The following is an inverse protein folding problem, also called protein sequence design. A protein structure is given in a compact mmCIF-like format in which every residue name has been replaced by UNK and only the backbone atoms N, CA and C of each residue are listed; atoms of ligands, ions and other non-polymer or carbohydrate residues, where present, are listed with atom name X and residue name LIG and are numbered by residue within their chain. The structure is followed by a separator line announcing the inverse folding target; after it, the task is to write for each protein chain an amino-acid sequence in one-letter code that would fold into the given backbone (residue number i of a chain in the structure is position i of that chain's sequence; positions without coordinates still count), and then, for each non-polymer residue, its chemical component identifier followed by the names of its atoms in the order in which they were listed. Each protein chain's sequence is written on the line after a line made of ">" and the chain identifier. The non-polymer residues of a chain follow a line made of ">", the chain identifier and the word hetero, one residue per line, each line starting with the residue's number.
data_IF_188991035350
#
_entry.id   IF_188991035350
#
_cell.length_a   1.000
_cell.length_b   1.000
_cell.length_c   1.000
_cell.angle_alpha   90.00
_cell.angle_beta   90.00
_cell.angle_gamma   90.00
#
_symmetry.space_group_name_H-M   'P 1'
#
loop_
_entity.id
_entity.type
_entity.pdbx_description
1 polymer ?
#
# COMPACT_ATOMS: atom_id res chain seq x y z
N UNK A 1 3.30 -16.06 9.35
CA UNK A 1 2.38 -15.51 8.02
C UNK A 1 2.75 -14.90 6.73
N UNK A 2 2.22 -15.09 5.43
CA UNK A 2 2.87 -14.34 4.09
C UNK A 2 2.28 -13.15 4.90
N UNK A 3 0.60 -12.66 5.36
CA UNK A 3 0.24 -11.10 5.56
C UNK A 3 0.79 -10.52 6.46
N UNK A 4 1.50 -11.15 7.52
CA UNK A 4 2.39 -10.28 8.00
C UNK A 4 3.62 -9.83 7.34
N UNK A 5 4.14 -10.56 6.96
CA UNK A 5 4.94 -10.22 5.54
C UNK A 5 4.52 -9.21 5.32
N UNK A 6 3.60 -9.33 3.94
CA UNK A 6 3.19 -8.18 3.51
C UNK A 6 2.53 -6.76 3.98
N UNK A 7 2.22 -6.89 5.22
CA UNK A 7 2.06 -5.70 6.16
C UNK A 7 3.21 -4.58 6.01
N UNK A 8 4.61 -5.29 6.38
CA UNK A 8 5.53 -5.31 6.66
C UNK A 8 6.09 -4.74 5.30
N UNK A 9 6.21 -5.34 4.25
CA UNK A 9 6.88 -4.70 2.94
C UNK A 9 6.26 -3.89 2.47
N UNK A 10 5.03 -3.43 2.42
CA UNK A 10 4.30 -2.55 1.94
C UNK A 10 4.65 -1.16 3.14
N UNK A 11 4.24 -1.42 4.57
CA UNK A 11 4.55 -0.32 5.69
C UNK A 11 6.00 0.11 4.81
N UNK A 12 7.11 -0.73 4.94
CA UNK A 12 8.64 -0.22 4.22
C UNK A 12 8.63 0.52 2.96
N UNK A 13 8.35 -0.12 1.89
CA UNK A 13 7.95 0.38 0.56
C UNK A 13 6.86 2.06 0.50
N UNK A 14 6.35 1.69 1.29
CA UNK A 14 4.87 2.68 1.07
C UNK A 14 3.99 2.47 -0.19
N UNK A 15 4.30 1.28 -0.51
CA UNK A 15 3.79 1.03 -1.62
C UNK A 15 2.91 -0.45 -1.86
N UNK A 16 1.84 -0.71 -2.94
CA UNK A 16 1.54 -1.77 -3.77
C UNK A 16 1.77 -2.14 -4.66
N UNK A 17 2.68 -1.67 -5.45
CA UNK A 17 3.48 -2.45 -6.84
C UNK A 17 3.73 -3.35 -6.71
N UNK A 18 3.23 -4.60 -7.19
CA UNK A 18 4.46 -6.07 -7.66
C UNK A 18 5.15 -5.94 -8.92
N UNK A 19 6.26 -5.53 -9.18
CA UNK A 19 7.00 -5.88 -10.12
C UNK A 19 7.21 -7.33 -10.62
N UNK A 20 6.30 -6.67 -11.67
CA UNK A 20 6.64 -8.51 -13.03
C UNK A 20 7.68 -8.12 -13.57
N UNK A 21 8.85 -9.75 -12.96
CA UNK A 21 9.84 -9.17 -13.69
C UNK A 21 10.33 -9.90 -14.74
N UNK A 22 9.59 -10.28 -15.80
CA UNK A 22 9.44 -11.77 -17.05
C UNK A 22 10.67 -10.75 -18.08
N UNK A 23 11.70 -11.01 -17.94
CA UNK A 23 12.93 -10.93 -19.30
C UNK A 23 12.35 -11.92 -20.49
N UNK A 24 12.18 -11.26 -21.77
CA UNK A 24 11.73 -12.05 -22.73
C UNK A 24 12.39 -13.44 -23.11
N UNK A 25 13.00 -13.94 -23.06
CA UNK A 25 13.64 -15.42 -23.04
C UNK A 25 13.93 -15.28 -25.11
N UNK A 26 13.20 -14.80 -25.78
CA UNK A 26 13.42 -14.40 -27.20
C UNK A 26 14.74 -12.96 -27.62
N UNK A 27 14.99 -12.36 -26.35
CA UNK A 27 15.36 -11.14 -26.47
C UNK A 27 17.05 -11.47 -25.84
N UNK A 28 16.55 -11.98 -24.13
CA UNK A 28 17.85 -12.93 -23.23
C UNK A 28 17.69 -13.87 -23.53
N UNK A 29 18.47 -14.72 -24.69
CA UNK A 29 18.40 -15.84 -24.96
C UNK A 29 19.39 -16.76 -23.51
N UNK A 30 20.29 -16.14 -23.55
CA UNK A 30 21.25 -16.86 -22.51
C UNK A 30 20.91 -16.36 -21.23
N UNK A 31 20.06 -17.76 -20.27
CA UNK A 31 19.97 -17.63 -19.00
C UNK A 31 20.78 -16.99 -18.12
N UNK A 32 22.16 -16.46 -18.01
CA UNK A 32 22.86 -16.02 -17.10
C UNK A 32 22.29 -14.44 -17.47
N UNK A 33 22.39 -13.97 -18.91
CA UNK A 33 21.25 -12.42 -19.56
C UNK A 33 20.67 -12.54 -18.77
N UNK A 34 19.41 -13.22 -18.50
CA UNK A 34 18.12 -12.98 -18.09
C UNK A 34 18.37 -12.78 -16.67
N UNK A 35 19.25 -13.72 -15.76
CA UNK A 35 19.76 -13.37 -14.31
C UNK A 35 20.15 -12.36 -14.23
N UNK A 36 21.08 -12.06 -14.53
CA UNK A 36 21.54 -10.27 -14.64
C UNK A 36 20.50 -8.99 -14.77
N UNK A 37 19.71 -9.81 -15.98
CA UNK A 37 18.58 -8.28 -16.18
C UNK A 37 17.67 -8.57 -15.10
N UNK A 38 17.13 -9.35 -14.52
CA UNK A 38 16.19 -9.72 -13.04
C UNK A 38 16.90 -9.03 -12.06
N UNK A 39 18.18 -9.28 -11.78
CA UNK A 39 19.52 -8.34 -10.70
C UNK A 39 19.71 -6.98 -10.65
N UNK A 40 19.87 -6.68 -11.80
CA UNK A 40 20.02 -5.33 -12.00
C UNK A 40 18.44 -4.90 -11.87
N UNK A 41 17.22 -5.29 -12.16
CA UNK A 41 16.18 -4.87 -12.00
C UNK A 41 15.62 -4.51 -10.46
N UNK A 42 15.95 -5.33 -9.71
CA UNK A 42 15.68 -5.79 -8.51
C UNK A 42 16.48 -4.54 -7.68
N UNK A 43 17.78 -4.30 -7.88
CA UNK A 43 18.70 -3.05 -7.56
C UNK A 43 18.42 -2.07 -7.95
N UNK A 44 17.60 -1.80 -8.68
CA UNK A 44 16.98 -0.58 -9.25
C UNK A 44 16.21 -0.10 -8.87
N UNK A 45 14.92 -1.20 -9.27
CA UNK A 45 13.74 -0.40 -8.77
C UNK A 45 12.56 -1.03 -7.40
N UNK A 46 13.83 -2.23 -6.46
CA UNK A 46 13.03 -2.27 -5.48
C UNK A 46 12.54 -1.40 -4.48
N UNK A 47 13.25 -0.31 -4.20
CA UNK A 47 12.68 0.84 -3.34
C UNK A 47 11.59 1.34 -3.18
N UNK A 48 10.65 1.44 -4.97
CA UNK A 48 9.48 1.40 -5.10
C UNK A 48 8.59 0.50 -5.20
N UNK A 49 8.74 -0.73 -4.84
CA UNK A 49 8.04 -2.49 -4.96
C UNK A 49 7.98 -3.12 -3.34
N UNK A 50 6.67 -3.69 -3.55
CA UNK A 50 6.59 -4.29 -1.89
C UNK A 50 6.88 -5.63 -2.41
N UNK A 51 6.79 -6.39 -3.50
CA UNK A 51 7.03 -7.27 -4.14
C UNK A 51 7.70 -7.46 -5.63
N UNK A 52 8.24 -8.74 -6.11
CA UNK A 52 8.84 -9.06 -7.04
C UNK A 52 7.73 -10.52 -7.79
N UNK A 53 7.37 -10.65 -8.93
CA UNK A 53 6.61 -11.89 -9.34
C UNK A 53 7.46 -12.20 -10.68
N UNK A 54 8.02 -13.25 -10.58
CA UNK A 54 8.24 -13.61 -12.02
C UNK A 54 7.69 -14.91 -12.15
N UNK A 55 7.70 -14.99 -13.56
CA UNK A 55 7.05 -16.04 -14.41
C UNK A 55 8.17 -17.21 -14.67
N UNK A 56 8.04 -18.09 -14.33
CA UNK A 56 8.55 -19.68 -14.50
C UNK A 56 9.08 -19.48 -15.84
N UNK A 57 8.52 -19.28 -16.98
CA UNK A 57 8.35 -19.59 -17.81
C UNK A 57 9.86 -18.60 -19.01
N UNK A 58 10.06 -17.61 -18.17
CA UNK A 58 10.88 -16.43 -18.67
C UNK A 58 12.33 -16.90 -17.75
N UNK A 59 11.92 -17.95 -16.59
CA UNK A 59 13.39 -17.97 -15.87
C UNK A 59 14.24 -19.70 -15.88
N UNK A 60 13.08 -20.14 -17.03
CA UNK A 60 13.57 -21.47 -17.74
C UNK A 60 15.04 -21.59 -17.66
N UNK A 61 15.92 -22.46 -16.74
CA UNK A 61 17.62 -22.64 -17.40
C UNK A 61 18.38 -21.66 -16.45
N UNK A 62 17.65 -21.19 -15.64
CA UNK A 62 18.62 -20.52 -14.37
C UNK A 62 19.78 -20.96 -13.55
N UNK A 63 18.71 -22.47 -13.63
CA UNK A 63 19.12 -23.30 -11.94
C UNK A 63 18.51 -22.91 -10.90
N UNK A 64 19.06 -23.55 -9.76
CA UNK A 64 18.52 -23.39 -8.76
C UNK A 64 19.26 -21.91 -8.06
N UNK A 65 20.57 -21.94 -8.21
CA UNK A 65 21.65 -21.02 -7.76
C UNK A 65 20.76 -19.67 -8.42
N UNK A 66 20.70 -19.60 -9.75
CA UNK A 66 20.34 -18.29 -10.33
C UNK A 66 18.74 -17.58 -9.55
N UNK A 67 18.03 -18.43 -9.03
CA UNK A 67 16.21 -18.09 -8.29
C UNK A 67 17.37 -17.85 -7.26
N UNK A 68 18.16 -18.44 -6.53
CA UNK A 68 18.54 -18.01 -4.91
C UNK A 68 19.04 -16.88 -4.93
N UNK A 69 19.68 -16.53 -5.67
CA UNK A 69 20.15 -15.19 -5.92
C UNK A 69 19.73 -14.39 -5.92
N UNK A 70 18.36 -14.20 -7.05
CA UNK A 70 17.25 -13.12 -7.42
C UNK A 70 16.42 -13.02 -5.88
N UNK A 71 15.88 -14.35 -5.69
CA UNK A 71 15.46 -14.43 -3.61
C UNK A 71 16.18 -13.47 -3.10
N UNK A 72 17.66 -14.01 -2.70
CA UNK A 72 18.17 -13.54 -1.74
C UNK A 72 18.41 -12.28 -1.65
N UNK A 73 18.46 -11.21 -3.63
CA UNK A 73 18.65 -9.90 -3.28
C UNK A 73 17.50 -9.41 -3.09
N UNK A 74 16.12 -9.61 -3.34
CA UNK A 74 14.90 -9.41 -3.07
C UNK A 74 14.70 -9.40 -1.42
N UNK A 75 14.96 -10.71 -0.87
CA UNK A 75 15.05 -10.47 0.64
C UNK A 75 15.55 -9.07 0.92
N UNK A 76 17.17 -9.05 0.66
CA UNK A 76 17.81 -7.38 0.87
C UNK A 76 17.21 -6.56 1.23
N UNK A 77 16.21 -6.16 0.07
CA UNK A 77 15.63 -5.04 0.07
C UNK A 77 14.09 -5.01 0.55
N UNK A 78 14.03 -6.14 1.34
CA UNK A 78 12.85 -6.12 2.14
C UNK A 78 11.23 -6.18 0.49
N UNK A 79 11.87 -7.08 -0.06
CA UNK A 79 10.20 -7.63 -1.13
C UNK A 79 9.85 -8.98 -0.44
N UNK A 80 8.88 -8.93 -1.14
CA UNK A 80 8.08 -10.43 -1.62
C UNK A 80 8.77 -11.25 -2.61
N UNK A 81 8.48 -12.08 -2.57
CA UNK A 81 9.39 -12.63 -3.51
C UNK A 81 7.97 -13.98 -4.02
N UNK A 82 7.52 -13.70 -5.06
CA UNK A 82 5.85 -14.73 -5.93
C UNK A 82 6.67 -15.32 -6.85
N UNK A 83 6.39 -16.67 -6.87
CA UNK A 83 7.00 -16.94 -8.61
C UNK A 83 5.27 -17.66 -9.01
N UNK A 84 5.33 -17.12 -10.17
CA UNK A 84 4.44 -17.49 -11.04
C UNK A 84 4.11 -18.53 -11.88
N UNK A 85 4.34 -20.02 -11.38
CA UNK A 85 4.28 -21.07 -12.08
C UNK A 85 2.90 -21.73 -12.17
N UNK A 86 1.85 -21.17 -11.47
CA UNK A 86 0.68 -22.10 -11.67
C UNK A 86 0.60 -23.54 -11.57
N UNK A 87 1.15 -23.71 -10.75
CA UNK A 87 1.57 -25.48 -10.08
C UNK A 87 0.25 -26.08 -10.19
N UNK A 88 0.20 -26.95 -11.03
CA UNK A 88 -1.03 -27.71 -10.96
C UNK A 88 -0.82 -29.21 -11.37
N UNK A 89 -1.45 -29.96 -10.24
CA UNK A 89 -0.39 -31.35 -10.20
C UNK A 89 -1.54 -31.66 -8.94
N UNK A 90 -1.47 -33.18 -8.74
CA UNK A 90 -1.71 -34.11 -7.67
C UNK A 90 -0.52 -34.93 -6.92
N UNK A 91 -1.11 -35.35 -5.75
CA UNK A 91 -0.61 -36.29 -5.00
C UNK A 91 1.51 -36.07 -4.95
N UNK A 92 1.81 -36.89 -5.13
CA UNK A 92 3.64 -36.90 -5.19
C UNK A 92 4.01 -35.79 -6.02
N UNK A 93 3.50 -35.53 -7.28
CA UNK A 93 4.01 -34.56 -8.10
C UNK A 93 4.19 -33.14 -8.00
N UNK A 94 2.63 -33.18 -6.66
CA UNK A 94 2.42 -31.69 -6.23
C UNK A 94 3.39 -31.25 -5.10
N UNK A 95 3.17 -32.36 -4.31
CA UNK A 95 4.71 -32.18 -3.47
C UNK A 95 5.94 -31.84 -4.10
N UNK A 96 6.35 -32.84 -5.15
CA UNK A 96 7.71 -32.16 -5.38
C UNK A 96 7.87 -31.00 -6.15
N UNK A 97 6.71 -30.02 -6.26
CA UNK A 97 6.65 -28.95 -6.99
C UNK A 97 6.35 -28.47 -5.87
N UNK A 98 6.12 -28.03 -4.68
CA UNK A 98 6.38 -27.29 -3.49
C UNK A 98 7.68 -27.44 -3.09
N UNK A 99 8.27 -28.99 -2.74
CA UNK A 99 9.49 -28.42 -2.32
C UNK A 99 10.47 -27.74 -3.04
N UNK A 100 10.57 -28.43 -4.60
CA UNK A 100 10.98 -27.49 -5.54
C UNK A 100 11.01 -26.07 -4.87
N UNK A 101 9.84 -25.64 -5.32
CA UNK A 101 9.92 -23.95 -5.20
C UNK A 101 10.20 -23.70 -3.46
N UNK A 102 9.72 -24.23 -2.19
CA UNK A 102 11.24 -23.75 -1.38
C UNK A 102 12.34 -23.85 -1.56
N UNK A 103 13.07 -24.74 -2.05
CA UNK A 103 14.54 -24.70 -2.28
C UNK A 103 15.07 -23.37 -3.36
N UNK A 104 14.23 -23.00 -3.94
CA UNK A 104 14.39 -21.80 -5.07
C UNK A 104 14.16 -20.64 -4.08
N UNK A 105 14.13 -20.52 -3.03
CA UNK A 105 13.86 -19.67 -2.17
C UNK A 105 12.86 -18.46 -1.82
N UNK A 106 11.88 -18.72 -2.60
CA UNK A 106 10.62 -17.88 -2.40
C UNK A 106 10.14 -17.93 -1.38
N UNK A 107 9.12 -16.79 -1.53
CA UNK A 107 7.85 -16.90 -0.31
C UNK A 107 6.70 -17.01 -0.40
N UNK A 108 6.57 -17.21 -1.62
CA UNK A 108 4.75 -17.38 -1.91
C UNK A 108 5.00 -17.81 -3.94
N UNK A 109 4.12 -19.14 -4.07
CA UNK A 109 3.67 -19.29 -5.78
C UNK A 109 2.35 -19.19 -5.83
N UNK A 110 2.27 -19.32 -7.21
CA UNK A 110 0.72 -19.25 -7.86
C UNK A 110 0.27 -20.68 -8.29
N UNK A 111 -1.03 -20.87 -7.50
CA UNK A 111 -1.74 -22.31 -7.78
C UNK A 111 -3.18 -22.37 -8.54
N UNK A 112 -2.86 -23.18 -9.66
CA UNK A 112 -4.40 -23.73 -9.89
C UNK A 112 -5.11 -24.83 -9.58
N UNK A 113 -6.10 -23.98 -9.41
CA UNK A 113 -7.47 -24.50 -8.57
C UNK A 113 -8.02 -26.17 -9.14
N UNK A 114 -7.68 -26.28 -10.37
CA UNK A 114 -8.24 -27.29 -11.63
C UNK A 114 -8.68 -28.40 -11.08
N UNK A 115 -7.50 -29.21 -10.63
CA UNK A 115 -7.12 -30.48 -9.88
C UNK A 115 -7.98 -30.87 -8.50
N UNK A 116 -8.57 -29.88 -7.94
CA UNK A 116 -9.87 -29.66 -6.79
C UNK A 116 -8.62 -30.54 -5.50
N UNK A 117 -7.43 -30.18 -5.34
CA UNK A 117 -6.51 -30.78 -4.07
C UNK A 117 -6.27 -29.41 -3.63
N UNK A 118 -6.89 -28.41 -3.33
CA UNK A 118 -6.39 -27.12 -3.06
C UNK A 118 -5.62 -27.02 -1.61
N UNK A 119 -6.56 -27.85 -0.91
CA UNK A 119 -6.06 -28.34 0.78
C UNK A 119 -5.03 -28.64 0.96
N UNK A 120 -4.43 -29.85 0.25
CA UNK A 120 -3.51 -31.09 0.19
C UNK A 120 -2.02 -30.12 -0.31
N UNK A 121 -2.11 -29.57 -1.14
CA UNK A 121 -1.46 -28.36 -1.53
C UNK A 121 -0.69 -27.11 -0.75
N UNK A 122 -1.91 -26.63 -0.02
CA UNK A 122 -1.42 -25.38 1.00
C UNK A 122 -1.14 -26.44 2.32
N UNK A 123 -1.44 -27.23 2.46
CA UNK A 123 -1.08 -27.86 4.19
C UNK A 123 0.65 -27.74 3.95
N UNK A 124 1.19 -28.54 2.76
CA UNK A 124 2.34 -28.79 1.93
C UNK A 124 2.99 -27.38 2.12
N UNK A 125 2.66 -26.45 1.44
CA UNK A 125 3.57 -25.22 1.58
C UNK A 125 3.65 -24.48 2.71
N UNK A 126 2.46 -24.55 3.33
CA UNK A 126 2.38 -23.91 4.94
C UNK A 126 3.41 -24.67 5.82
N UNK A 127 3.32 -25.80 5.50
CA UNK A 127 4.45 -26.83 6.37
C UNK A 127 5.84 -26.62 5.96
N UNK A 128 6.69 -25.74 4.51
CA UNK A 128 7.49 -25.40 3.92
C UNK A 128 7.28 -23.81 3.91
N UNK A 129 6.76 -23.53 4.69
CA UNK A 129 6.69 -21.92 5.07
C UNK A 129 6.54 -20.80 3.60
N UNK A 130 5.88 -21.28 2.51
CA UNK A 130 5.82 -20.46 1.78
C UNK A 130 3.87 -20.43 1.49
N UNK A 131 3.88 -19.17 0.89
CA UNK A 131 2.47 -18.73 0.73
C UNK A 131 1.87 -19.59 -0.59
N UNK A 132 0.65 -19.14 -0.91
CA UNK A 132 -0.24 -19.74 -1.95
C UNK A 132 -1.09 -18.72 -2.06
N UNK A 133 -1.04 -18.10 -3.87
CA UNK A 133 -2.06 -17.53 -4.49
C UNK A 133 -2.60 -18.20 -5.14
N UNK A 134 -3.97 -19.07 -5.17
CA UNK A 134 -4.98 -19.38 -5.66
C UNK A 134 -5.16 -18.51 -7.27
N UNK A 135 -5.44 -19.12 -8.20
CA UNK A 135 -6.33 -18.19 -9.40
C UNK A 135 -7.02 -18.29 -9.16
N UNK A 136 -8.31 -17.56 -8.75
CA UNK A 136 -10.04 -17.26 -8.77
C UNK A 136 -10.44 -16.18 -10.18
N UNK A 137 -9.88 -15.31 -10.64
CA UNK A 137 -10.41 -14.76 -11.45
C UNK A 137 -9.20 -13.85 -12.84
N UNK A 138 -8.49 -14.96 -13.41
CA UNK A 138 -7.92 -14.62 -14.56
C UNK A 138 -7.98 -13.74 -15.19
N UNK A 139 -7.01 -12.65 -15.72
CA UNK A 139 -7.01 -11.65 -16.62
C UNK A 139 -7.22 -12.08 -18.35
N UNK A 140 -8.08 -11.22 -18.99
CA UNK A 140 -8.53 -11.73 -20.06
C UNK A 140 -9.18 -12.50 -20.82
N UNK A 141 -9.57 -12.67 -22.06
CA UNK A 141 -10.12 -13.13 -23.02
C UNK A 141 -10.28 -14.79 -22.65
N UNK A 142 -9.18 -15.33 -22.14
CA UNK A 142 -9.01 -16.93 -22.16
C UNK A 142 -9.19 -17.23 -20.76
N UNK A 143 -9.24 -16.70 -19.70
CA UNK A 143 -9.69 -16.76 -18.64
C UNK A 143 -11.33 -16.78 -18.22
N UNK A 144 -11.84 -15.60 -19.23
CA UNK A 144 -13.41 -15.58 -19.03
C UNK A 144 -13.54 -16.84 -19.57
N UNK A 145 -13.35 -17.20 -20.62
CA UNK A 145 -14.03 -18.81 -21.14
C UNK A 145 -14.77 -19.99 -20.24
N UNK A 146 -13.80 -20.15 -19.22
CA UNK A 146 -13.76 -21.22 -18.56
C UNK A 146 -14.22 -20.62 -16.72
N UNK A 147 -13.64 -19.64 -16.30
CA UNK A 147 -13.70 -19.19 -15.15
C UNK A 147 -14.95 -18.54 -14.81
N UNK A 148 -15.58 -17.91 -15.73
CA UNK A 148 -17.14 -17.44 -15.83
C UNK A 148 -18.60 -18.82 -16.64
N UNK A 149 -17.75 -19.79 -16.60
CA UNK A 149 -19.09 -20.60 -16.78
C UNK A 149 -20.03 -20.95 -15.31
N UNK A 150 -21.14 -21.12 -15.76
CA UNK A 150 -21.75 -21.51 -14.37
C UNK A 150 -21.68 -22.77 -14.42
N UNK A 151 -21.68 -23.15 -12.94
CA UNK A 151 -22.00 -24.16 -12.28
C UNK A 151 -22.92 -23.98 -11.29
N UNK A 152 -23.96 -24.74 -10.75
CA UNK A 152 -24.58 -24.70 -10.34
C UNK A 152 -25.49 -23.38 -10.49
N UNK A 153 -25.57 -22.65 -11.25
CA UNK A 153 -26.31 -20.94 -11.53
C UNK A 153 -25.21 -19.79 -11.20
N UNK A 154 -23.80 -20.11 -10.39
CA UNK A 154 -22.52 -19.05 -9.93
C UNK A 154 -21.43 -19.61 -11.12
N UNK A 155 -20.93 -18.44 -11.55
CA UNK A 155 -19.52 -18.70 -12.29
C UNK A 155 -18.86 -19.61 -11.41
N UNK A 156 -17.74 -20.34 -12.28
CA UNK A 156 -17.25 -21.30 -11.46
C UNK A 156 -16.07 -20.75 -10.45
N UNK A 157 -15.39 -20.12 -10.96
CA UNK A 157 -14.39 -18.94 -10.00
C UNK A 157 -14.83 -18.92 -8.78
N UNK A 158 -16.34 -18.76 -8.13
CA UNK A 158 -16.78 -18.90 -7.11
C UNK A 158 -16.60 -20.27 -5.73
N UNK A 159 -16.58 -21.14 -6.99
CA UNK A 159 -16.41 -22.67 -6.43
C UNK A 159 -14.61 -22.58 -5.60
N UNK A 160 -13.60 -22.07 -6.62
CA UNK A 160 -12.22 -21.61 -6.33
C UNK A 160 -11.90 -21.10 -5.24
N UNK A 161 -12.66 -19.59 -5.12
CA UNK A 161 -12.67 -18.74 -4.02
C UNK A 161 -13.12 -19.41 -2.72
N UNK A 162 -14.36 -20.47 -2.56
CA UNK A 162 -15.08 -21.07 -1.77
C UNK A 162 -13.61 -22.25 -1.17
N UNK A 163 -13.45 -22.78 -1.83
CA UNK A 163 -12.40 -23.74 -1.74
C UNK A 163 -10.95 -23.31 -1.06
N UNK A 164 -10.50 -22.16 -1.73
CA UNK A 164 -9.34 -21.53 -1.23
C UNK A 164 -9.74 -20.93 0.13
N UNK A 165 -10.69 -20.05 0.90
CA UNK A 165 -11.07 -20.02 2.06
C UNK A 165 -11.31 -21.28 2.98
N UNK A 166 -11.16 -22.47 2.52
CA UNK A 166 -11.60 -23.26 3.13
C UNK A 166 -10.51 -23.95 3.56
N UNK A 167 -9.33 -23.97 2.49
CA UNK A 167 -8.23 -24.36 2.66
C UNK A 167 -7.03 -23.31 3.03
N UNK A 168 -7.82 -21.88 3.65
CA UNK A 168 -7.12 -21.40 4.15
C UNK A 168 -6.02 -20.34 3.40
N UNK A 169 -6.03 -20.50 2.12
CA UNK A 169 -5.33 -20.11 0.97
C UNK A 169 -4.69 -18.29 1.60
N UNK A 170 -3.50 -18.01 1.30
CA UNK A 170 -3.39 -16.86 2.15
C UNK A 170 -3.22 -15.93 0.93
N UNK A 171 -3.61 -15.92 -0.47
CA UNK A 171 -4.24 -14.88 -1.28
C UNK A 171 -4.94 -15.27 -2.96
N UNK A 172 -5.18 -14.64 -3.43
CA UNK A 172 -6.00 -14.92 -4.78
C UNK A 172 -5.50 -14.32 -5.97
N UNK A 173 -5.12 -14.82 -6.65
CA UNK A 173 -4.70 -13.88 -8.34
C UNK A 173 -6.52 -13.65 -8.71
N UNK A 174 -6.66 -11.79 -8.68
CA UNK A 174 -7.96 -11.37 -9.29
C UNK A 174 -7.49 -10.40 -10.80
N UNK A 175 -7.52 -10.83 -11.49
CA UNK A 175 -6.69 -9.94 -12.63
C UNK A 175 -7.74 -9.64 -13.12
N UNK A 176 -7.21 -7.64 -13.49
CA UNK A 176 -7.86 -6.53 -13.97
C UNK A 176 -8.60 -7.28 -15.59
N UNK A 177 -10.04 -7.09 -15.77
CA UNK A 177 -10.98 -7.36 -16.90
C UNK A 177 -11.59 -6.22 -17.25
N UNK A 178 -11.96 -5.60 -18.36
CA UNK A 178 -13.20 -4.72 -18.60
C UNK A 178 -14.73 -5.52 -18.11
N UNK A 179 -14.65 -6.54 -17.67
CA UNK A 179 -15.59 -7.20 -17.50
C UNK A 179 -16.21 -7.49 -15.87
N UNK A 180 -14.74 -6.80 -15.16
CA UNK A 180 -14.60 -6.82 -13.44
C UNK A 180 -15.00 -5.25 -13.35
N UNK A 181 -16.03 -5.35 -12.45
CA UNK A 181 -16.92 -4.18 -11.78
C UNK A 181 -16.42 -3.98 -10.73
N UNK A 182 -16.33 -2.50 -9.98
CA UNK A 182 -16.41 -2.67 -8.36
C UNK A 182 -17.16 -3.40 -7.45
N UNK A 183 -18.86 -3.73 -8.57
CA UNK A 183 -19.14 -4.56 -7.39
C UNK A 183 -18.57 -5.93 -7.18
N UNK A 184 -18.60 -6.60 -8.47
CA UNK A 184 -17.97 -8.10 -8.32
C UNK A 184 -16.70 -8.02 -7.35
N UNK A 185 -15.65 -6.87 -7.63
CA UNK A 185 -14.58 -6.75 -6.30
C UNK A 185 -14.98 -7.00 -5.22
N UNK A 186 -16.13 -6.03 -4.48
CA UNK A 186 -16.07 -5.69 -3.12
C UNK A 186 -16.96 -6.98 -3.12
N UNK A 187 -17.46 -7.96 -3.81
CA UNK A 187 -18.35 -9.20 -3.79
C UNK A 187 -16.56 -10.38 -2.95
N UNK A 188 -16.21 -10.43 -4.28
CA UNK A 188 -14.61 -11.08 -4.60
C UNK A 188 -13.88 -10.85 -3.02
N UNK A 189 -13.80 -9.47 -2.05
CA UNK A 189 -13.27 -8.87 -1.32
C UNK A 189 -13.61 -9.80 0.29
N UNK A 190 -15.67 -9.82 0.00
CA UNK A 190 -15.85 -10.22 0.99
C UNK A 190 -16.21 -11.82 1.04
N UNK A 191 -16.02 -12.75 0.16
CA UNK A 191 -16.08 -13.72 0.12
C UNK A 191 -14.34 -14.27 0.83
N UNK A 192 -13.32 -13.87 0.40
CA UNK A 192 -11.89 -14.22 0.49
C UNK A 192 -11.78 -13.37 1.84
N UNK A 193 -12.38 -12.84 2.02
CA UNK A 193 -11.89 -12.18 3.84
C UNK A 193 -10.94 -11.14 3.55
N UNK A 194 -10.62 -9.82 4.56
CA UNK A 194 -9.89 -8.79 4.67
C UNK A 194 -8.39 -9.06 5.04
N UNK A 195 -7.99 -10.81 5.08
CA UNK A 195 -6.73 -11.05 5.71
C UNK A 195 -6.25 -11.43 4.41
N UNK A 196 -6.85 -12.02 3.47
CA UNK A 196 -6.18 -12.24 2.17
C UNK A 196 -5.08 -11.32 1.00
N UNK A 197 -4.58 -11.48 0.95
CA UNK A 197 -3.75 -10.63 -0.22
C UNK A 197 -4.29 -10.96 -2.20
N UNK A 198 -4.74 -10.33 -2.09
CA UNK A 198 -4.98 -10.19 -3.68
C UNK A 198 -3.96 -9.70 -4.51
N UNK A 199 -3.61 -10.29 -5.41
CA UNK A 199 -2.85 -10.14 -6.62
C UNK A 199 -3.51 -10.06 -7.55
N UNK A 200 -3.40 -8.87 -8.08
CA UNK A 200 -4.29 -8.29 -9.60
C UNK A 200 -3.30 -7.73 -10.81
N UNK A 201 -2.98 -8.98 -11.31
CA UNK A 201 -2.54 -8.45 -12.67
C UNK A 201 -2.91 -7.47 -13.74
N UNK A 202 -2.83 -7.33 -14.89
CA UNK A 202 -3.58 -6.48 -16.15
C UNK A 202 -3.40 -4.73 -16.08
N UNK A 203 -2.84 -4.33 -14.92
CA UNK A 203 -1.98 -2.89 -15.40
C UNK A 203 -1.46 -2.96 -16.28
N UNK A 204 -1.07 -2.00 -16.89
CA UNK A 204 -0.26 -1.23 -17.92
C UNK A 204 0.05 -1.94 -19.59
N UNK A 205 0.45 -2.48 -19.57
CA UNK A 205 0.71 -3.48 -20.78
C UNK A 205 -0.65 -4.10 -21.52
N UNK A 206 -1.36 -4.31 -20.79
CA UNK A 206 -2.73 -5.04 -21.08
C UNK A 206 -3.94 -4.07 -20.28
N UNK A 207 -3.58 -2.97 -19.98
CA UNK A 207 -4.48 -1.68 -20.61
C UNK A 207 -5.87 -1.71 -19.63
N UNK A 208 -5.88 -2.57 -18.34
CA UNK A 208 -6.77 -2.54 -16.93
C UNK A 208 -7.00 -1.27 -16.34
N UNK A 209 -8.03 -0.57 -15.92
CA UNK A 209 -8.06 -0.02 -14.87
C UNK A 209 -8.05 -0.43 -13.83
N UNK A 210 -6.87 0.41 -12.56
CA UNK A 210 -6.56 -0.07 -11.28
C UNK A 210 -7.65 0.16 -10.25
N UNK A 211 -8.32 1.16 -10.79
CA UNK A 211 -9.24 1.87 -9.82
C UNK A 211 -10.78 1.08 -8.97
N UNK A 212 -10.95 0.26 -9.92
CA UNK A 212 -12.18 -0.61 -9.38
C UNK A 212 -11.50 -1.29 -8.20
N UNK A 213 -10.11 -1.73 -8.11
CA UNK A 213 -9.71 -2.95 -7.76
C UNK A 213 -9.06 -2.13 -5.95
N UNK A 214 -8.48 -0.65 -6.50
CA UNK A 214 -8.39 0.42 -5.02
C UNK A 214 -9.71 0.35 -4.78
N UNK A 215 -10.62 0.89 -5.04
CA UNK A 215 -11.85 1.22 -4.59
C UNK A 215 -12.29 -0.17 -4.03
N UNK A 216 -12.03 -1.00 -4.04
CA UNK A 216 -13.25 -2.28 -3.53
C UNK A 216 -12.19 -3.40 -2.96
N UNK A 217 -11.44 -3.43 -3.44
CA UNK A 217 -10.16 -4.42 -3.14
C UNK A 217 -9.83 -4.64 -1.68
N UNK A 218 -9.84 -3.88 -0.90
CA UNK A 218 -9.52 -4.06 0.60
C UNK A 218 -8.26 -3.36 0.79
N UNK A 219 -7.65 -3.91 2.15
CA UNK A 219 -5.95 -3.29 2.06
C UNK A 219 -5.38 -4.15 1.69
N UNK A 220 -5.29 -5.23 1.87
CA UNK A 220 -4.26 -6.01 1.12
C UNK A 220 -4.19 -6.74 -0.45
N UNK A 221 -3.61 -5.57 -1.16
CA UNK A 221 -3.95 -5.72 -2.84
C UNK A 221 -2.43 -5.38 -2.86
N UNK A 222 -1.86 -6.34 -4.10
CA UNK A 222 -0.29 -6.42 -4.63
C UNK A 222 -1.07 -5.82 -6.16
N UNK A 223 -1.06 -4.72 -6.94
CA UNK A 223 -1.05 -4.86 -8.09
C UNK A 223 0.36 -4.73 -8.91
N UNK A 224 0.05 -5.90 -10.03
CA UNK A 224 1.17 -6.46 -10.78
C UNK A 224 1.66 -5.51 -12.21
N UNK A 225 2.69 -5.30 -12.36
CA UNK A 225 3.44 -4.36 -13.38
C UNK A 225 4.32 -4.94 -13.77
N UNK A 226 4.55 -5.38 -15.32
CA UNK A 226 5.75 -6.03 -15.60
C UNK A 226 6.02 -5.01 -16.96
N UNK A 227 5.71 -5.21 -18.10
CA UNK A 227 6.04 -4.67 -19.46
C UNK A 227 6.32 -3.11 -19.66
N UNK A 228 5.21 -2.78 -18.96
CA UNK A 228 5.21 -1.03 -18.78
C UNK A 228 6.59 -0.56 -18.02
N UNK A 229 6.79 -1.41 -17.03
CA UNK A 229 7.85 -0.63 -15.92
C UNK A 229 9.50 -1.25 -17.25
N UNK A 230 9.42 -2.43 -16.93
CA UNK A 230 10.46 -3.44 -16.86
C UNK A 230 11.26 -2.40 -19.07
N UNK A 231 10.72 -2.17 -19.60
CA UNK A 231 10.83 -2.31 -21.44
C UNK A 231 10.42 -0.38 -21.20
N UNK A 232 10.46 0.19 -19.73
CA UNK A 232 10.13 1.80 -20.28
C UNK A 232 11.70 2.23 -20.65
N UNK A 233 11.63 3.64 -21.32
CA UNK A 233 12.81 4.36 -21.33
C UNK A 233 13.24 4.70 -20.29
N UNK A 234 12.58 5.18 -19.10
CA UNK A 234 13.57 4.88 -18.03
C UNK A 234 12.76 4.16 -16.77
N UNK A 235 12.93 2.76 -16.66
CA UNK A 235 12.25 2.25 -15.69
C UNK A 235 11.97 2.95 -14.07
N UNK A 236 12.99 3.64 -13.72
CA UNK A 236 13.04 3.98 -12.44
C UNK A 236 12.01 5.10 -12.45
N UNK A 237 12.03 5.88 -12.88
CA UNK A 237 11.04 6.94 -13.43
C UNK A 237 9.49 6.29 -13.47
N UNK A 238 9.39 5.52 -14.23
CA UNK A 238 7.97 4.30 -14.63
C UNK A 238 7.92 4.00 -13.14
N UNK A 239 8.47 3.45 -12.78
CA UNK A 239 8.27 2.78 -11.53
C UNK A 239 8.31 3.29 -10.39
N UNK A 240 8.90 4.59 -10.16
CA UNK A 240 8.32 5.66 -9.33
C UNK A 240 7.33 6.70 -8.87
N UNK A 241 6.76 6.83 -10.62
CA UNK A 241 5.38 7.55 -10.76
C UNK A 241 3.94 6.19 -10.94
N UNK A 242 3.99 4.75 -10.74
CA UNK A 242 3.59 3.95 -10.50
C UNK A 242 2.92 3.83 -9.44
N UNK A 243 4.29 3.53 -8.87
CA UNK A 243 4.04 3.48 -6.87
C UNK A 243 3.30 4.68 -6.38
N UNK A 244 3.81 5.85 -6.85
CA UNK A 244 3.59 6.88 -5.80
C UNK A 244 1.68 7.11 -6.51
N UNK A 245 1.39 6.68 -7.45
CA UNK A 245 -0.16 7.00 -8.17
C UNK A 245 -0.98 5.64 -7.61
N UNK A 246 -0.67 4.56 -7.47
CA UNK A 246 -1.62 3.41 -7.00
C UNK A 246 -1.52 3.65 -5.55
N UNK A 247 -0.37 3.67 -4.90
CA UNK A 247 -0.28 4.34 -3.40
C UNK A 247 -1.16 5.26 -2.72
N UNK A 248 -0.95 6.02 -3.64
CA UNK A 248 -1.58 7.41 -2.99
C UNK A 248 -3.01 7.41 -3.27
N UNK A 249 -3.33 6.71 -4.37
CA UNK A 249 -5.01 6.47 -4.43
C UNK A 249 -5.76 5.29 -3.04
N UNK A 250 -4.95 4.33 -3.46
CA UNK A 250 -5.38 3.43 -2.24
C UNK A 250 -5.32 4.39 -0.86
N UNK A 251 -4.09 4.91 -0.16
CA UNK A 251 -4.30 5.73 0.78
C UNK A 251 -5.66 6.61 0.79
N UNK A 252 -6.15 7.95 0.08
CA UNK A 252 -7.20 8.25 0.12
C UNK A 252 -8.52 7.49 0.13
N UNK A 253 -8.72 6.06 -0.64
CA UNK A 253 -9.89 5.06 -0.24
C UNK A 253 -9.53 4.75 1.25
N UNK A 254 -8.47 4.02 1.75
CA UNK A 254 -8.71 3.36 2.89
C UNK A 254 -8.56 4.53 4.17
N UNK A 255 -8.12 5.63 4.32
CA UNK A 255 -8.44 6.19 5.03
C UNK A 255 -9.61 7.66 5.21
N UNK A 256 -9.97 7.49 3.48
CA UNK A 256 -11.26 8.41 3.77
C UNK A 256 -12.44 7.16 4.65
N UNK A 257 -12.49 5.90 4.54
CA UNK A 257 -13.38 5.51 4.71
C UNK A 257 -12.80 5.02 6.77
N UNK A 258 -11.87 4.90 6.52
CA UNK A 258 -11.11 5.02 7.84
C UNK A 258 -12.02 6.21 8.93
N UNK A 259 -12.33 7.24 7.92
CA UNK A 259 -12.47 8.64 8.98
C UNK A 259 -14.01 8.79 8.98
N UNK A 260 -14.86 8.18 7.88
CA UNK A 260 -15.85 7.59 7.42
C UNK A 260 -16.55 6.87 9.26
N UNK A 261 -15.63 5.51 9.25
CA UNK A 261 -16.58 4.96 9.89
C UNK A 261 -16.31 4.76 11.36
N UNK A 262 -15.73 5.79 11.61
CA UNK A 262 -14.61 6.13 12.81
C UNK A 262 -15.58 6.74 13.95
N UNK A 263 -16.53 6.41 14.77
CA UNK A 263 -17.70 7.76 15.37
C UNK A 263 -16.94 8.85 15.96
N UNK A 264 -17.38 10.01 15.39
CA UNK A 264 -17.07 11.20 16.40
C UNK A 264 -15.68 11.66 15.64
N UNK A 265 -15.18 11.70 14.45
CA UNK A 265 -14.43 11.77 13.61
C UNK A 265 -15.39 12.60 12.23
N UNK A 266 -15.65 11.69 11.38
CA UNK A 266 -16.80 13.32 10.21
C UNK A 266 -17.98 12.93 10.86
N UNK A 267 -18.12 14.68 11.41
CA UNK A 267 -19.04 15.08 12.32
C UNK A 267 -19.84 15.57 10.98
N UNK A 268 -21.18 16.08 10.75
CA UNK A 268 -21.83 16.64 9.93
C UNK A 268 -23.26 17.03 10.50
N UNK A 269 -23.11 18.43 10.72
CA UNK A 269 -24.17 19.25 11.24
C UNK A 269 -25.29 19.66 10.64
N UNK A 270 -26.35 19.95 10.78
CA UNK A 270 -27.60 20.71 10.25
C UNK A 270 -27.45 22.19 10.15
N UNK A 271 -26.85 22.63 11.15
CA UNK A 271 -26.74 23.76 11.06
C UNK A 271 -25.28 24.37 10.84
N UNK A 272 -24.14 24.75 9.96
CA UNK A 272 -23.10 25.38 10.24
C UNK A 272 -22.25 25.50 11.82
N UNK A 273 -21.32 25.25 11.73
CA UNK A 273 -20.41 25.47 12.96
C UNK A 273 -19.40 26.36 12.90
N UNK A 274 -19.20 27.00 14.04
CA UNK A 274 -17.33 27.70 13.69
C UNK A 274 -16.64 26.98 13.82
N UNK A 275 -15.61 27.35 13.18
CA UNK A 275 -14.49 26.65 13.00
C UNK A 275 -13.37 27.40 13.81
N UNK A 276 -12.27 27.04 14.18
CA UNK A 276 -10.91 27.75 14.78
C UNK A 276 -10.53 28.73 14.00
N UNK A 277 -10.70 28.64 12.46
CA UNK A 277 -10.13 29.47 11.58
C UNK A 277 -11.04 30.50 11.42
N UNK A 278 -12.32 30.82 11.94
CA UNK A 278 -13.21 31.67 12.37
C UNK A 278 -14.17 31.47 10.87
N UNK A 279 -14.21 30.47 10.08
CA UNK A 279 -14.81 30.51 9.42
C UNK A 279 -16.90 29.70 9.54
N UNK A 280 -17.45 29.06 8.71
CA UNK A 280 -18.56 28.59 9.21
C UNK A 280 -18.71 27.07 8.18
N UNK A 281 -18.75 26.22 8.97
CA UNK A 281 -18.92 24.93 8.01
C UNK A 281 -19.59 23.61 8.36
N UNK A 282 -20.69 22.46 7.58
CA UNK A 282 -21.34 21.92 8.39
C UNK A 282 -20.66 20.71 8.27
N UNK A 283 -19.62 20.23 8.25
CA UNK A 283 -18.52 19.27 7.93
C UNK A 283 -17.63 19.77 9.43
N UNK A 284 -17.24 18.92 10.03
CA UNK A 284 -16.44 19.38 10.91
C UNK A 284 -15.13 17.99 11.44
N UNK A 285 -14.28 17.69 11.02
CA UNK A 285 -13.19 16.57 11.14
C UNK A 285 -12.44 16.54 12.59
N UNK A 286 -12.39 15.28 13.41
CA UNK A 286 -11.96 15.61 14.33
C UNK A 286 -11.13 14.23 15.07
N UNK A 287 -10.20 14.31 14.21
CA UNK A 287 -9.26 12.99 14.69
C UNK A 287 -8.75 12.55 15.94
N UNK A 288 -9.38 13.81 17.13
CA UNK A 288 -8.97 12.92 18.07
C UNK A 288 -9.62 11.69 18.58
N UNK A 289 -10.77 11.55 17.61
CA UNK A 289 -11.46 10.73 18.23
C UNK A 289 -11.29 9.15 17.50
N UNK A 290 -10.25 9.37 16.64
CA UNK A 290 -9.93 8.55 15.96
C UNK A 290 -9.10 7.11 16.45
N UNK A 291 -8.65 7.88 17.16
CA UNK A 291 -7.69 7.34 18.87
C UNK A 291 -8.63 6.29 19.68
N UNK A 292 -9.71 6.09 19.30
CA UNK A 292 -10.64 5.68 20.48
C UNK A 292 -10.67 4.44 19.97
N UNK A 293 -10.60 4.22 18.31
CA UNK A 293 -10.93 3.15 17.15
C UNK A 293 -9.56 2.48 16.69
N UNK A 294 -9.38 1.21 18.13
CA UNK A 294 -7.86 0.41 17.28
C UNK A 294 -7.59 0.10 16.25
N UNK A 295 -8.83 -0.39 15.29
CA UNK A 295 -8.57 -1.03 14.00
C UNK A 295 -8.07 -0.02 13.20
N UNK A 296 -8.94 1.07 12.63
CA UNK A 296 -8.64 2.74 12.20
C UNK A 296 -7.55 3.31 12.47
N UNK A 297 -7.00 3.37 13.80
CA UNK A 297 -5.83 4.17 14.46
C UNK A 297 -4.77 3.08 13.28
N UNK A 298 -4.74 2.14 13.62
CA UNK A 298 -3.19 0.99 13.24
C UNK A 298 -3.61 1.59 11.82
N UNK A 299 -4.34 1.52 10.96
CA UNK A 299 -4.57 1.23 9.43
C UNK A 299 -3.87 3.16 8.72
N UNK A 300 -4.51 4.03 9.69
CA UNK A 300 -4.25 5.58 9.91
C UNK A 300 -2.48 5.42 10.07
N UNK A 301 -2.03 5.04 11.20
CA UNK A 301 -0.51 5.04 11.28
C UNK A 301 -0.08 3.71 10.64
N UNK A 302 0.08 3.26 9.83
CA UNK A 302 0.45 2.24 8.62
C UNK A 302 0.86 3.17 7.57
N UNK A 303 -0.63 3.66 7.49
CA UNK A 303 -0.71 4.27 5.84
C UNK A 303 0.06 5.82 5.75
N UNK A 304 0.60 6.42 7.09
CA UNK A 304 0.99 7.66 6.97
C UNK A 304 2.62 7.18 7.38
N UNK A 305 2.90 5.87 7.77
CA UNK A 305 4.33 5.15 7.65
C UNK A 305 4.85 5.43 6.74
N UNK A 306 4.17 4.50 5.36
CA UNK A 306 4.55 4.37 4.60
C UNK A 306 4.33 5.53 3.53
N UNK A 307 3.43 6.57 3.79
CA UNK A 307 3.55 7.39 3.14
C UNK A 307 4.95 8.68 2.99
N UNK A 308 5.23 8.53 4.15
CA UNK A 308 6.83 9.54 5.12
C UNK A 308 7.97 8.05 3.98
N UNK A 309 7.75 7.00 4.25
CA UNK A 309 8.62 6.11 3.78
C UNK A 309 8.83 6.28 2.51
N UNK A 310 7.74 6.24 1.59
CA UNK A 310 8.25 6.62 0.04
C UNK A 310 8.52 7.88 -0.29
N UNK A 311 8.39 8.53 0.41
CA UNK A 311 8.71 10.17 0.02
C UNK A 311 10.01 10.54 0.71
N UNK A 312 10.42 10.42 1.83
CA UNK A 312 11.40 10.77 2.87
C UNK A 312 12.48 9.66 2.65
N UNK A 313 12.01 8.52 2.83
CA UNK A 313 13.04 7.11 3.43
C UNK A 313 12.56 6.64 4.92
N UNK A 314 13.69 6.20 5.83
CA UNK A 314 13.12 5.15 7.01
C UNK A 314 14.07 6.13 7.84
N UNK A 315 14.63 6.87 7.67
CA UNK A 315 15.85 7.43 8.53
C UNK A 315 16.71 8.76 8.29
N UNK A 316 17.31 9.14 8.55
CA UNK A 316 18.13 10.52 8.52
C UNK A 316 17.19 11.76 9.13
N UNK A 317 15.87 11.87 9.26
CA UNK A 317 15.39 12.70 9.61
C UNK A 317 14.67 12.93 11.52
N UNK A 318 13.83 13.34 11.82
CA UNK A 318 12.84 13.42 12.65
C UNK A 318 11.70 13.76 12.97
N UNK A 319 10.64 13.72 13.50
CA UNK A 319 9.25 13.76 13.38
C UNK A 319 9.09 15.49 14.13
N UNK A 320 8.15 16.42 13.82
CA UNK A 320 7.96 17.14 14.23
C UNK A 320 6.34 17.41 13.59
N UNK A 321 5.54 17.91 14.50
CA UNK A 321 4.33 17.83 15.27
C UNK A 321 3.60 19.51 16.18
N UNK A 322 2.01 19.30 15.69
CA UNK A 322 1.62 20.70 16.48
C UNK A 322 1.05 20.08 18.02
N UNK A 323 0.85 20.33 18.79
CA UNK A 323 0.25 20.38 20.49
C UNK A 323 -1.35 20.49 19.92
N UNK A 324 -2.27 19.72 20.04
CA UNK A 324 -2.25 18.57 21.05
C UNK A 324 -2.70 17.21 19.97
N UNK A 325 -3.85 17.21 18.55
CA UNK A 325 -4.36 16.06 18.40
C UNK A 325 -2.81 15.37 17.35
N UNK A 326 -2.14 16.59 16.93
CA UNK A 326 -1.13 15.58 16.04
C UNK A 326 -0.23 14.67 16.73
N UNK A 327 -0.73 15.14 17.98
CA UNK A 327 0.96 13.94 18.77
C UNK A 327 0.51 12.62 18.96
N UNK A 328 -0.41 12.12 19.29
CA UNK A 328 -0.82 10.84 18.51
C UNK A 328 -0.53 9.95 17.25
N UNK A 329 -0.45 10.58 16.70
CA UNK A 329 -0.61 9.61 15.36
C UNK A 329 1.71 10.16 14.76
N UNK A 330 2.26 11.37 15.60
CA UNK A 330 3.21 11.62 15.19
C UNK A 330 4.38 11.07 16.34
N UNK A 331 3.54 10.37 17.07
CA UNK A 331 4.47 9.44 18.34
C UNK A 331 4.35 7.92 17.75
N UNK A 332 3.49 7.45 17.01
CA UNK A 332 3.06 5.98 16.53
C UNK A 332 3.97 5.95 15.74
N UNK A 333 3.86 7.39 14.36
CA UNK A 333 4.74 7.44 13.41
C UNK A 333 6.07 7.06 14.02
N UNK A 334 6.67 8.01 14.31
CA UNK A 334 8.22 8.03 14.76
C UNK A 334 8.55 6.62 15.71
N UNK A 335 7.62 6.29 16.65
CA UNK A 335 8.24 5.09 16.91
C UNK A 335 8.09 3.66 15.66
N UNK A 336 7.61 3.79 14.95
CA UNK A 336 7.36 2.99 13.62
C UNK A 336 8.66 3.20 12.47
N UNK A 337 9.22 4.13 12.45
CA UNK A 337 10.19 4.52 11.75
C UNK A 337 11.38 4.70 12.68
N UNK A 338 11.43 4.68 14.55
CA UNK A 338 13.01 4.44 15.18
C UNK A 338 13.75 5.60 14.80
N UNK A 339 12.50 7.20 14.92
CA UNK A 339 13.11 8.54 14.93
C UNK A 339 12.88 9.39 16.24
N UNK A 340 13.57 10.15 16.22
CA UNK A 340 12.92 11.18 17.50
C UNK A 340 11.58 11.56 17.26
N UNK A 341 11.17 12.98 17.86
CA UNK A 341 10.00 13.31 17.72
C UNK A 341 9.94 14.77 18.41
N UNK A 342 9.62 15.84 18.22
CA UNK A 342 9.66 17.27 18.69
C UNK A 342 8.02 17.71 18.45
N UNK A 343 7.64 18.24 19.61
CA UNK A 343 6.27 19.30 19.30
C UNK A 343 6.26 20.81 19.82
N UNK A 344 5.26 21.33 18.66
CA UNK A 344 5.21 22.70 19.12
C UNK A 344 3.76 23.05 19.89
N UNK A 345 3.90 23.55 21.22
CA UNK A 345 2.86 24.06 21.04
C UNK A 345 2.67 25.67 20.83
N UNK A 346 1.50 25.83 21.07
CA UNK A 346 0.68 27.32 20.22
C UNK A 346 1.26 28.30 21.69
N UNK A 347 0.84 28.19 22.72
CA UNK A 347 0.78 29.22 23.62
C UNK A 347 2.01 28.36 24.43
N UNK A 348 2.87 30.29 24.85
CA UNK A 348 4.08 30.24 25.54
C UNK A 348 4.00 29.96 26.94
N UNK A 349 4.78 29.40 27.95
CA UNK A 349 4.72 28.78 29.27
C UNK A 349 4.81 30.55 30.06
N UNK A 350 4.12 30.50 30.75
CA UNK A 350 3.77 31.41 31.39
C UNK A 350 5.44 32.01 32.53
N UNK A 351 5.95 30.68 32.43
CA UNK A 351 7.38 30.44 33.53
C UNK A 351 8.05 29.52 32.99
N UNK A 352 8.99 30.21 33.00
CA UNK A 352 10.46 29.13 32.34
C UNK A 352 10.94 29.30 30.89
N UNK A 353 11.90 29.18 30.22
CA UNK A 353 12.54 29.12 29.26
C UNK A 353 11.34 29.06 28.06
N UNK A 354 11.84 30.25 27.26
CA UNK A 354 10.11 30.82 26.43
C UNK A 354 10.42 30.14 25.07
N UNK A 355 10.85 28.59 25.23
CA UNK A 355 11.02 27.98 23.71
C UNK A 355 9.22 27.58 23.70
N UNK A 356 8.98 27.33 22.07
CA UNK A 356 7.61 27.02 22.08
C UNK A 356 7.89 24.97 21.37
N UNK A 357 8.74 24.90 21.24
CA UNK A 357 9.25 23.40 20.70
C UNK A 357 9.86 22.43 22.62
N UNK A 358 8.59 21.99 22.46
CA UNK A 358 8.81 20.76 23.60
C UNK A 358 10.22 19.72 23.21
N UNK A 359 10.63 18.63 23.31
CA UNK A 359 11.85 17.71 23.30
C UNK A 359 13.26 18.93 22.82
N UNK A 360 14.08 18.08 22.06
CA UNK A 360 15.44 18.99 21.60
C UNK A 360 15.73 19.28 20.34
N UNK A 361 15.46 19.67 19.71
CA UNK A 361 16.14 20.56 18.44
C UNK A 361 17.07 20.17 17.91
N UNK A 362 17.55 19.16 17.17
CA UNK A 362 18.90 19.26 16.57
C UNK A 362 18.98 20.10 15.14
N UNK A 363 20.52 20.93 15.45
CA UNK A 363 20.37 22.33 14.15
C UNK A 363 20.83 21.33 13.05
N UNK A 364 20.56 21.67 11.85
CA UNK A 364 21.16 21.09 10.44
C UNK A 364 20.28 19.88 10.62
N UNK A 365 19.56 19.54 11.22
CA UNK A 365 18.39 18.07 10.80
C UNK A 365 17.63 18.24 10.16
N UNK A 366 17.01 17.38 9.35
CA UNK A 366 15.84 17.07 8.99
C UNK A 366 14.95 16.74 9.81
N UNK A 367 13.61 17.27 9.56
CA UNK A 367 12.41 17.34 10.39
C UNK A 367 11.29 16.80 9.28
N UNK A 368 10.24 16.49 9.58
CA UNK A 368 9.13 15.87 8.75
C UNK A 368 8.11 16.24 9.77
N UNK A 369 6.92 16.85 8.91
CA UNK A 369 5.83 17.21 10.08
C UNK A 369 5.06 16.42 9.72
N UNK A 370 4.52 15.54 10.79
CA UNK A 370 3.17 14.52 10.67
C UNK A 370 2.19 15.31 11.45
N UNK A 371 0.73 15.93 11.57
CA UNK A 371 -0.01 16.16 11.74
C UNK A 371 -1.36 15.51 11.81
N UNK A 372 -2.62 15.60 12.48
CA UNK A 372 -4.12 15.27 12.20
C UNK A 372 -4.44 15.94 11.07
N UNK A 373 -4.74 17.10 11.15
CA UNK A 373 -5.85 18.08 10.53
C UNK A 373 -5.36 19.14 9.91
N UNK A 374 -5.55 19.50 8.52
CA UNK A 374 -5.06 21.46 8.27
C UNK A 374 -6.23 21.60 7.41
N UNK A 375 -6.52 22.94 8.02
CA UNK A 375 -7.42 23.86 7.58
C UNK A 375 -6.84 24.96 6.77
N UNK A 376 -6.24 26.02 7.32
CA UNK A 376 -5.61 27.28 6.00
C UNK A 376 -4.22 26.89 6.11
N UNK A 377 -3.50 26.09 6.76
CA UNK A 377 -2.35 25.77 7.50
C UNK A 377 -1.50 26.34 8.36
N UNK A 378 -2.04 27.46 9.04
CA UNK A 378 -1.26 28.29 10.07
C UNK A 378 -0.51 27.86 11.07
N UNK A 379 -1.28 26.57 11.11
CA UNK A 379 -0.70 25.79 13.20
C UNK A 379 0.18 25.24 12.42
N UNK A 380 0.46 24.57 10.84
CA UNK A 380 1.64 23.79 10.49
C UNK A 380 3.01 24.45 10.28
N UNK A 381 2.13 25.78 9.33
CA UNK A 381 3.31 27.30 9.75
C UNK A 381 4.18 27.25 10.41
N UNK A 382 3.30 27.72 11.54
CA UNK A 382 3.87 28.05 12.81
C UNK A 382 4.96 26.87 13.43
N UNK A 383 4.53 25.61 13.16
CA UNK A 383 5.43 24.35 14.13
C UNK A 383 6.90 24.55 13.03
N UNK A 384 6.41 24.68 11.72
CA UNK A 384 7.58 24.69 10.54
C UNK A 384 8.47 25.85 10.71
N UNK A 385 7.95 27.32 11.45
CA UNK A 385 8.79 28.24 12.01
C UNK A 385 9.70 28.05 13.18
N UNK A 386 8.89 27.24 14.42
CA UNK A 386 9.67 27.08 15.53
C UNK A 386 10.44 26.29 15.27
N UNK A 387 10.54 24.91 14.40
CA UNK A 387 11.70 24.24 14.57
C UNK A 387 13.19 24.87 13.35
N UNK A 388 12.52 25.84 12.75
CA UNK A 388 13.93 26.63 11.72
C UNK A 388 13.91 27.49 12.62
N UNK A 389 13.50 28.09 13.78
CA UNK A 389 14.18 29.17 14.53
C UNK A 389 15.63 28.51 15.24
N UNK A 390 14.81 27.13 15.83
CA UNK A 390 15.88 26.22 16.78
C UNK A 390 16.77 25.29 15.86
N UNK A 391 17.01 26.02 14.44
CA UNK A 391 18.10 25.49 13.65
C UNK A 391 17.77 23.98 12.61
N UNK A 392 16.49 23.25 12.64
CA UNK A 392 16.02 22.23 12.59
C UNK A 392 15.71 23.08 10.42
N UNK A 393 15.63 21.75 9.90
CA UNK A 393 15.22 21.93 8.47
C UNK A 393 13.97 20.95 8.37
N UNK A 394 12.80 21.60 7.65
CA UNK A 394 11.62 21.07 7.74
C UNK A 394 11.00 21.54 5.95
N UNK A 395 10.39 20.62 5.18
CA UNK A 395 10.70 20.73 3.92
C UNK A 395 9.24 19.81 3.18
N UNK A 396 8.89 19.36 3.84
CA UNK A 396 7.08 18.31 3.90
C UNK A 396 6.85 17.95 5.40
N UNK A 397 5.29 18.15 5.02
CA UNK A 397 4.38 18.03 5.87
C UNK A 397 3.12 17.10 5.58
N UNK A 398 3.00 16.04 6.71
CA UNK A 398 1.94 15.23 6.28
C UNK A 398 0.99 15.11 7.00
N UNK A 399 -0.33 14.92 7.10
CA UNK A 399 -1.14 15.41 7.44
C UNK A 399 -2.44 14.08 7.12
N UNK A 400 -3.27 13.58 8.17
CA UNK A 400 -4.45 12.64 7.63
C UNK A 400 -5.23 13.05 6.74
N UNK A 401 -5.81 14.32 7.01
CA UNK A 401 -7.11 15.29 6.28
C UNK A 401 -6.06 16.44 6.22
N UNK A 402 -6.62 16.67 4.69
CA UNK A 402 -6.72 18.18 4.23
C UNK A 402 -7.71 18.81 3.98
N UNK A 403 -8.21 19.51 4.66
CA UNK A 403 -9.46 19.96 4.37
C UNK A 403 -9.48 21.13 3.22
N UNK A 404 -8.96 21.67 2.07
CA UNK A 404 -8.92 22.14 1.20
C UNK A 404 -9.02 23.33 1.25
N UNK A 405 -8.48 23.96 2.58
CA UNK A 405 -9.03 25.39 2.47
C UNK A 405 -7.84 26.25 2.36
N UNK A 406 -7.00 26.07 1.81
CA UNK A 406 -5.27 26.88 1.40
C UNK A 406 -4.14 26.72 2.17
N UNK A 407 -3.77 25.33 2.56
CA UNK A 407 -3.28 24.90 3.21
C UNK A 407 -1.69 24.57 2.37
N UNK A 408 -2.32 23.63 1.47
CA UNK A 408 -1.47 23.43 0.70
C UNK A 408 -0.13 24.36 -0.15
N UNK A 409 -1.00 25.58 -0.38
CA UNK A 409 -0.44 27.09 -1.03
C UNK A 409 0.78 27.90 0.07
N UNK A 410 -0.24 28.08 0.86
CA UNK A 410 0.46 28.83 2.31
C UNK A 410 2.07 27.95 2.52
N UNK A 411 1.88 26.19 3.06
CA UNK A 411 3.40 25.97 2.78
C UNK A 411 3.91 25.65 1.86
N UNK A 412 3.73 25.62 0.19
CA UNK A 412 4.14 25.96 -0.44
C UNK A 412 4.89 26.95 -0.68
N UNK A 413 4.39 28.47 -0.15
CA UNK A 413 4.85 29.53 -0.38
C UNK A 413 6.32 29.83 0.69
N UNK A 414 6.20 28.38 1.84
CA UNK A 414 6.96 28.73 2.65
C UNK A 414 8.40 27.67 2.48
N UNK A 415 8.55 27.04 1.55
CA UNK A 415 9.03 26.26 0.81
C UNK A 415 8.82 24.75 1.03
N UNK A 416 7.86 24.46 1.83
CA UNK A 416 6.98 23.01 2.41
C UNK A 416 6.14 22.69 1.21
N UNK A 417 6.60 21.10 1.21
CA UNK A 417 5.61 20.19 0.63
C UNK A 417 4.32 20.04 1.00
N UNK A 418 3.40 19.61 1.13
CA UNK A 418 1.81 19.34 1.83
C UNK A 418 1.81 18.01 1.28
N UNK A 419 1.60 16.70 1.85
CA UNK A 419 1.19 15.72 1.70
C UNK A 419 -0.48 15.02 2.57
N UNK A 420 -1.21 14.98 1.85
CA UNK A 420 -2.57 14.37 2.97
C UNK A 420 -3.05 12.78 2.72
N UNK A 421 -3.23 11.97 3.32
CA UNK A 421 -4.00 10.86 3.21
C UNK A 421 -5.32 10.65 2.66
N UNK A 422 -5.96 11.71 3.03
CA UNK A 422 -7.06 11.98 2.22
C UNK A 422 -7.75 13.58 2.51
N UNK A 423 -8.95 14.08 1.94
CA UNK A 423 -8.95 15.62 1.92
C UNK A 423 -10.85 15.23 1.19
N UNK A 424 -10.77 16.82 1.49
CA UNK A 424 -12.21 17.19 1.75
C UNK A 424 -12.37 17.62 -0.07
N UNK A 425 -12.88 16.80 -0.68
CA UNK A 425 -13.43 16.16 -1.92
C UNK A 425 -14.50 15.89 -2.57
N UNK A 426 -15.38 16.08 -3.97
CA UNK A 426 -16.26 15.17 -4.46
C UNK A 426 -16.14 13.60 -4.25
N UNK A 427 -15.27 13.45 -4.34
CA UNK A 427 -14.80 11.44 -4.05
C UNK A 427 -15.23 10.91 -2.54
N UNK A 428 -14.62 11.91 -1.46
CA UNK A 428 -14.70 12.07 -0.33
C UNK A 428 -15.48 11.95 0.31
N UNK A 429 -16.85 13.23 -0.29
CA UNK A 429 -18.26 13.62 0.12
C UNK A 429 -19.17 12.02 -0.62
N UNK A 430 -18.78 11.46 -1.84
CA UNK A 430 -19.27 10.26 -2.33
C UNK A 430 -19.21 9.03 -1.39
N UNK A 431 -18.31 9.04 -0.81
CA UNK A 431 -17.91 7.59 -0.10
C UNK A 431 -18.65 8.13 1.07
N UNK A 432 -18.44 9.13 1.53
CA UNK A 432 -19.53 9.23 2.76
C UNK A 432 -21.03 9.64 3.14
N UNK A 433 -21.42 9.47 1.33
CA UNK A 433 -22.90 9.18 1.67
C UNK A 433 -23.81 11.00 1.78
N UNK A 434 -22.50 11.90 1.52
CA UNK A 434 -22.82 13.08 1.34
C UNK A 434 -23.64 14.11 -0.06
N UNK A 435 -24.09 14.65 0.27
CA UNK A 435 -24.69 15.24 -1.32
C UNK A 435 -23.63 16.27 -1.37
N UNK A 436 -23.27 16.70 -2.15
CA UNK A 436 -22.24 18.22 -2.79
C UNK A 436 -22.89 19.27 -2.37
N UNK A 437 -24.06 19.60 -2.50
CA UNK A 437 -24.95 20.58 -1.72
C UNK A 437 -24.62 20.85 0.04
N UNK A 438 -23.82 20.35 0.38
CA UNK A 438 -23.57 20.89 2.02
C UNK A 438 -22.03 21.43 2.05
N UNK A 439 -21.37 21.70 0.86
CA UNK A 439 -20.51 22.69 1.14
C UNK A 439 -20.77 23.98 1.37
#
# INVERSE_FOLDING_TARGET
>A
MLKERYDRVVEISGSILCLGLDPPPWVYHDPSLRLRFCLDRIQQLGRFCSAVKLNENHLRGLGEDGHRAITGLARKLSLLTILDCKLGDIGESAKAGVNTIARLGYDAFTLNPLFGNVGEVVDEAHEHGLGVFLLAHPSGRYGEKYFRRRVDGEPLYWRFIEEGVEAGVDGFVVGLSSSLDEGEIAEIRQRVGEEAIILSPGFGAQGGDPMPMIRAGGERLLINVGRTIILAEDPVAEAANIAETLSRQREFILASRAIIRTKGVLNIYEKPVQLSSGGWSRIYIDCRSLYSDPVSRSLIARLMTGAVSRRVGRSGFEIATTATAGIPLASIVADRLGVGLVYVRMERKAHGLERKVEGVVKPGTLYVGVDDVVTTGNSALECVKAVREEGGVIDKYFVIFDRNEGAEKLLREAGVELYSLTRLSKEFLSLAGVSDKIQ
#
